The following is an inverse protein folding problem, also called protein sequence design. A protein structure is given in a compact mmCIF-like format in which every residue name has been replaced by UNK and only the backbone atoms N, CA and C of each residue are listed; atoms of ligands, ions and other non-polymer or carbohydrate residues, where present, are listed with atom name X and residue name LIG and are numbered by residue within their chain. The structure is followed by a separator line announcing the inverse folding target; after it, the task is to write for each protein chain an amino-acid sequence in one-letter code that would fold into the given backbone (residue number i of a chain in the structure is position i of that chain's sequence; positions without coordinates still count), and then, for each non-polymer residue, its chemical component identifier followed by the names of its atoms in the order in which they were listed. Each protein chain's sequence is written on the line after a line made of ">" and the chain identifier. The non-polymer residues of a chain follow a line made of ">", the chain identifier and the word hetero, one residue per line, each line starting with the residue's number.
data_IF_951414716032
#
_entry.id   IF_951414716032
#
_cell.length_a   1.000
_cell.length_b   1.000
_cell.length_c   1.000
_cell.angle_alpha   90.00
_cell.angle_beta   90.00
_cell.angle_gamma   90.00
#
_symmetry.space_group_name_H-M   'P 1'
#
loop_
_entity.id
_entity.type
_entity.pdbx_description
1 polymer ?
#
# COMPACT_ATOMS: atom_id res chain seq x y z
N UNK A 1 -1.25 -15.99 -0.65
CA UNK A 1 -2.20 -16.43 -0.32
C UNK A 1 -2.80 -17.42 -0.85
N UNK A 2 -3.47 -18.40 -0.06
CA UNK A 2 -4.26 -19.49 -1.34
C UNK A 2 -5.64 -18.86 -1.29
N UNK A 3 -6.10 -18.74 -2.06
CA UNK A 3 -7.49 -18.46 -2.44
C UNK A 3 -8.94 -19.78 -2.68
N UNK A 4 -8.09 -21.02 -2.62
CA UNK A 4 -9.34 -21.76 -2.34
C UNK A 4 -9.63 -21.87 -0.89
N UNK A 5 -9.36 -21.08 -0.18
CA UNK A 5 -9.82 -21.11 1.10
C UNK A 5 -10.74 -20.37 1.44
N UNK A 6 -11.11 -19.42 0.52
CA UNK A 6 -12.01 -18.25 0.52
C UNK A 6 -12.87 -18.38 -0.31
N UNK A 7 -14.31 -18.24 -0.24
CA UNK A 7 -15.37 -17.81 -0.97
C UNK A 7 -15.02 -16.42 -1.84
N UNK A 8 -15.06 -15.57 -1.44
CA UNK A 8 -14.83 -14.10 -2.17
C UNK A 8 -13.44 -13.97 -1.99
N UNK A 9 -12.49 -13.46 -3.05
CA UNK A 9 -11.13 -12.29 -3.09
C UNK A 9 -11.58 -11.44 -3.30
N UNK A 10 -11.31 -10.20 -3.26
CA UNK A 10 -11.62 -9.19 -4.03
C UNK A 10 -10.67 -7.63 -3.31
N UNK A 11 -10.11 -6.97 -4.25
CA UNK A 11 -9.49 -5.61 -4.31
C UNK A 11 -9.53 -4.88 -5.70
N UNK A 12 -9.50 -3.34 -4.88
CA UNK A 12 -9.43 -2.94 -6.13
C UNK A 12 -7.95 -2.29 -6.19
N UNK A 13 -7.35 -2.26 -7.85
CA UNK A 13 -5.93 -2.36 -8.28
C UNK A 13 -5.10 -0.98 -8.34
N UNK A 14 -5.68 0.02 -7.61
CA UNK A 14 -5.03 1.15 -7.47
C UNK A 14 -3.66 1.83 -6.77
N UNK A 15 -3.37 0.83 -6.17
CA UNK A 15 -1.98 0.59 -5.49
C UNK A 15 -0.83 -0.03 -6.61
N UNK A 16 -0.52 -1.73 -6.28
CA UNK A 16 0.52 -2.43 -6.67
C UNK A 16 0.45 -2.98 -8.23
N UNK A 17 -1.05 -2.42 -8.43
CA UNK A 17 -1.56 -3.71 -9.59
C UNK A 17 -1.73 -2.42 -10.62
N UNK A 18 -2.36 -1.38 -10.59
CA UNK A 18 -2.79 0.07 -11.71
C UNK A 18 -3.20 1.14 -11.37
N UNK A 19 -3.99 1.40 -12.02
CA UNK A 19 -4.61 3.10 -11.61
C UNK A 19 -5.87 2.50 -11.34
N UNK A 20 -6.71 3.54 -10.41
CA UNK A 20 -7.95 3.55 -9.62
C UNK A 20 -8.75 3.36 -10.73
N UNK A 21 -10.22 2.82 -10.38
CA UNK A 21 -11.03 2.07 -10.91
C UNK A 21 -11.41 0.95 -11.85
N UNK A 22 -10.85 -0.05 -11.36
CA UNK A 22 -10.47 -1.93 -11.71
C UNK A 22 -10.85 -2.01 -10.16
N UNK A 23 -11.53 -3.03 -9.95
CA UNK A 23 -11.63 -4.27 -8.81
C UNK A 23 -11.51 -5.80 -9.74
N UNK A 24 -10.62 -6.08 -8.99
CA UNK A 24 -10.78 -7.60 -9.53
C UNK A 24 -11.58 -8.21 -8.10
N UNK A 25 -12.26 -9.80 -8.61
CA UNK A 25 -12.80 -10.44 -7.66
C UNK A 25 -12.55 -11.82 -8.12
N UNK A 26 -11.76 -12.53 -7.41
CA UNK A 26 -11.89 -14.08 -7.65
C UNK A 26 -12.82 -14.82 -6.51
N UNK A 27 -14.16 -15.40 -7.32
CA UNK A 27 -15.22 -16.04 -6.55
C UNK A 27 -15.45 -17.49 -7.03
N UNK A 28 -15.61 -18.42 -5.66
CA UNK A 28 -16.20 -19.40 -5.85
C UNK A 28 -17.30 -19.93 -6.57
N UNK A 29 -17.09 -20.96 -7.72
CA UNK A 29 -18.12 -21.10 -8.55
C UNK A 29 -19.78 -21.19 -7.78
N UNK A 30 -19.58 -22.12 -7.25
CA UNK A 30 -20.80 -22.38 -5.90
C UNK A 30 -21.36 -21.04 -5.81
N UNK A 31 -20.93 -20.00 -5.47
CA UNK A 31 -21.81 -18.66 -5.11
C UNK A 31 -22.21 -18.19 -6.49
N UNK A 32 -21.94 -18.07 -7.72
CA UNK A 32 -22.45 -17.78 -8.96
C UNK A 32 -23.68 -18.25 -9.13
N UNK A 33 -24.64 -17.34 -8.54
CA UNK A 33 -26.09 -18.11 -8.17
C UNK A 33 -27.27 -17.10 -8.88
N UNK A 34 -28.24 -17.36 -8.99
CA UNK A 34 -29.80 -16.60 -8.90
C UNK A 34 -30.24 -16.44 -7.33
N UNK A 35 -30.13 -17.08 -6.85
CA UNK A 35 -30.35 -17.52 -5.34
C UNK A 35 -29.20 -16.27 -4.48
N UNK A 36 -30.11 -14.79 -4.60
CA UNK A 36 -29.66 -13.61 -4.40
C UNK A 36 -31.01 -13.16 -2.86
N UNK A 37 -30.51 -12.43 -1.86
CA UNK A 37 -31.53 -11.34 -1.42
C UNK A 37 -32.62 -10.88 -2.25
N UNK A 38 -33.76 -10.75 -2.06
CA UNK A 38 -35.14 -10.12 -2.13
C UNK A 38 -34.66 -8.48 -2.53
N UNK A 39 -34.80 -8.04 -3.61
CA UNK A 39 -34.26 -7.02 -4.25
C UNK A 39 -32.67 -6.46 -4.64
N UNK A 40 -32.38 -7.65 -4.75
CA UNK A 40 -30.68 -6.98 -4.74
C UNK A 40 -30.69 -6.32 -5.98
N UNK A 41 -29.74 -5.16 -6.51
CA UNK A 41 -30.09 -4.96 -7.26
C UNK A 41 -29.05 -5.76 -8.20
N UNK A 42 -29.05 -5.33 -9.72
CA UNK A 42 -28.46 -6.32 -10.34
C UNK A 42 -27.08 -6.24 -10.92
N UNK A 43 -26.77 -4.99 -10.54
CA UNK A 43 -24.99 -4.36 -10.59
C UNK A 43 -24.22 -5.04 -9.03
N UNK A 44 -24.65 -5.62 -8.10
CA UNK A 44 -24.71 -6.25 -6.96
C UNK A 44 -24.44 -7.97 -7.33
N UNK A 45 -25.19 -8.60 -8.32
CA UNK A 45 -25.17 -9.84 -8.20
C UNK A 45 -23.55 -10.94 -9.12
N UNK A 46 -23.54 -11.64 -8.51
CA UNK A 46 -22.05 -12.34 -9.09
C UNK A 46 -22.32 -13.05 -10.66
N UNK A 47 -23.10 -13.23 -10.74
CA UNK A 47 -24.03 -13.78 -11.67
C UNK A 47 -24.31 -13.09 -13.31
N UNK A 48 -24.47 -11.74 -12.84
CA UNK A 48 -24.66 -10.60 -13.88
C UNK A 48 -23.41 -10.29 -14.16
N UNK A 49 -22.30 -10.69 -13.42
CA UNK A 49 -20.92 -10.06 -13.62
C UNK A 49 -20.29 -11.48 -14.76
N UNK A 50 -20.40 -12.62 -14.01
CA UNK A 50 -19.76 -13.60 -14.83
C UNK A 50 -20.39 -14.10 -16.12
N UNK A 51 -22.14 -13.64 -15.99
CA UNK A 51 -22.54 -14.34 -17.41
C UNK A 51 -22.10 -13.76 -19.05
N UNK A 52 -21.72 -12.18 -18.42
CA UNK A 52 -20.96 -11.51 -19.54
C UNK A 52 -19.65 -10.93 -19.37
N UNK A 53 -19.09 -12.23 -19.18
CA UNK A 53 -17.60 -12.08 -18.67
C UNK A 53 -16.65 -10.67 -18.50
N UNK A 54 -17.36 -10.38 -17.61
CA UNK A 54 -17.19 -8.81 -17.01
C UNK A 54 -17.47 -7.84 -17.55
N UNK A 55 -18.30 -7.84 -18.86
CA UNK A 55 -18.91 -6.85 -20.00
C UNK A 55 -20.10 -6.22 -19.61
N UNK A 56 -20.79 -6.39 -18.64
CA UNK A 56 -22.21 -6.44 -18.66
C UNK A 56 -22.59 -4.63 -18.65
N UNK A 57 -21.26 -3.70 -18.32
CA UNK A 57 -20.79 -2.40 -19.03
C UNK A 57 -19.93 -2.52 -19.27
N UNK A 58 -19.57 -1.17 -20.03
CA UNK A 58 -18.69 -0.69 -20.86
C UNK A 58 -17.38 -0.68 -19.83
N UNK A 59 -16.31 -1.59 -20.04
CA UNK A 59 -14.94 -1.69 -18.97
C UNK A 59 -13.96 -0.41 -19.02
N UNK A 60 -13.51 -0.34 -17.70
CA UNK A 60 -12.55 0.80 -18.45
C UNK A 60 -11.37 0.03 -18.88
N UNK A 61 -11.08 0.21 -19.74
CA UNK A 61 -10.09 -0.52 -21.47
C UNK A 61 -8.52 -0.19 -20.70
N UNK A 62 -8.58 1.25 -20.76
CA UNK A 62 -7.31 1.50 -20.70
C UNK A 62 -6.65 1.16 -18.97
N UNK A 63 -7.28 1.41 -17.86
CA UNK A 63 -6.89 0.74 -16.74
C UNK A 63 -6.80 -0.83 -16.53
N UNK A 64 -7.33 -1.52 -17.47
CA UNK A 64 -7.22 -3.07 -17.53
C UNK A 64 -5.84 -3.21 -18.44
N UNK A 65 -5.97 -2.26 -19.54
CA UNK A 65 -4.17 -2.73 -20.18
C UNK A 65 -2.95 -2.19 -19.51
N UNK A 66 -3.08 -0.84 -18.54
CA UNK A 66 -2.23 -0.34 -17.90
C UNK A 66 -1.63 -1.95 -16.71
N UNK A 67 -2.93 -2.50 -16.23
CA UNK A 67 -3.08 -3.56 -14.94
C UNK A 67 -1.97 -4.86 -15.68
N UNK A 68 -2.08 -5.19 -16.98
CA UNK A 68 -1.77 -6.17 -18.06
C UNK A 68 -0.47 -5.67 -18.19
N UNK A 69 0.17 -4.25 -18.02
CA UNK A 69 1.24 -4.12 -18.49
C UNK A 69 2.09 -4.38 -17.05
N UNK A 70 1.58 -3.82 -16.04
CA UNK A 70 1.86 -4.25 -14.35
C UNK A 70 2.61 -5.81 -14.31
N UNK A 71 1.57 -6.44 -14.64
CA UNK A 71 1.68 -8.31 -14.59
C UNK A 71 2.77 -8.34 -15.25
N UNK A 72 2.83 -7.88 -16.57
CA UNK A 72 4.07 -8.12 -17.74
C UNK A 72 5.56 -7.51 -16.56
N UNK A 73 5.59 -6.59 -15.94
CA UNK A 73 6.71 -6.08 -15.73
C UNK A 73 7.09 -6.93 -14.68
N UNK A 74 6.22 -7.35 -13.72
CA UNK A 74 6.26 -8.11 -12.44
C UNK A 74 6.81 -9.71 -12.46
N UNK A 75 6.15 -10.34 -13.43
CA UNK A 75 6.65 -10.87 -14.36
C UNK A 75 8.42 -11.06 -14.95
N UNK A 76 8.54 -10.17 -15.63
CA UNK A 76 10.18 -9.92 -16.11
C UNK A 76 10.81 -9.37 -15.00
N UNK A 77 10.55 -9.08 -13.75
CA UNK A 77 11.41 -8.82 -12.34
C UNK A 77 11.37 -10.44 -11.68
N UNK A 78 11.22 -11.25 -12.13
CA UNK A 78 10.94 -12.55 -11.74
C UNK A 78 9.82 -13.15 -11.16
N UNK A 79 8.60 -12.46 -11.05
CA UNK A 79 6.97 -12.65 -10.84
C UNK A 79 7.74 -12.80 -9.12
N UNK A 80 6.09 -12.83 -8.19
CA UNK A 80 5.74 -13.07 -7.31
C UNK A 80 6.94 -12.93 -5.96
N UNK A 81 7.96 -14.13 -5.87
CA UNK A 81 8.73 -14.61 -5.34
C UNK A 81 10.14 -13.28 -4.81
N UNK A 82 10.52 -13.25 -6.40
CA UNK A 82 11.78 -11.72 -6.29
C UNK A 82 10.70 -10.43 -5.82
N UNK A 83 9.44 -10.14 -6.61
CA UNK A 83 8.91 -9.12 -5.82
C UNK A 83 9.04 -8.97 -4.38
N UNK A 84 8.35 -10.36 -3.44
CA UNK A 84 8.53 -10.39 -2.33
C UNK A 84 9.80 -10.22 -1.64
N UNK A 85 10.74 -10.12 -2.38
CA UNK A 85 12.28 -10.50 -1.65
C UNK A 85 13.38 -8.96 -1.82
N UNK A 86 12.31 -8.44 -2.76
CA UNK A 86 12.59 -7.12 -3.51
C UNK A 86 12.05 -6.02 -2.27
N UNK A 87 11.24 -6.33 -1.65
CA UNK A 87 10.01 -5.78 -0.95
C UNK A 87 10.60 -5.63 0.50
N UNK A 88 10.88 -6.69 0.90
CA UNK A 88 11.69 -7.21 2.67
C UNK A 88 13.01 -6.28 2.50
N UNK A 89 13.51 -6.67 1.76
CA UNK A 89 14.89 -5.52 1.61
C UNK A 89 14.67 -4.21 1.37
N UNK A 90 13.31 -3.76 0.86
CA UNK A 90 13.64 -2.57 1.02
C UNK A 90 12.94 -2.07 2.09
N UNK A 91 11.76 -2.81 2.66
CA UNK A 91 11.18 -2.89 4.03
C UNK A 91 12.42 -2.79 5.51
N UNK A 92 13.07 -3.61 4.99
CA UNK A 92 13.67 -3.91 6.02
C UNK A 92 14.81 -2.57 6.12
N UNK A 93 15.42 -1.71 4.92
CA UNK A 93 16.08 -0.37 5.44
C UNK A 93 15.35 0.63 6.33
N UNK A 94 14.28 0.30 5.80
CA UNK A 94 13.32 2.04 7.02
C UNK A 94 12.91 1.10 8.77
N UNK A 95 12.30 0.00 8.34
CA UNK A 95 12.27 -0.82 9.55
C UNK A 95 13.30 -0.55 10.55
N UNK A 96 14.82 -1.29 10.37
CA UNK A 96 16.42 -1.23 10.80
C UNK A 96 16.19 -0.07 12.00
N UNK A 97 15.99 1.27 10.75
CA UNK A 97 16.13 2.86 11.39
C UNK A 97 15.57 3.05 12.19
N UNK A 98 14.03 2.42 11.67
CA UNK A 98 12.73 3.23 12.88
C UNK A 98 13.04 2.24 14.12
N UNK A 99 13.56 1.10 14.56
CA UNK A 99 13.96 0.67 15.51
C UNK A 99 15.19 0.66 16.64
N UNK A 100 15.57 1.61 15.92
CA UNK A 100 17.37 1.84 16.15
C UNK A 100 17.43 3.25 16.72
N UNK A 101 16.43 4.09 15.78
CA UNK A 101 15.81 5.75 16.55
C UNK A 101 15.92 6.25 17.42
N UNK A 102 16.09 7.21 17.88
CA UNK A 102 15.95 8.06 18.69
C UNK A 102 14.33 8.65 19.05
N UNK A 103 14.51 9.37 17.56
CA UNK A 103 13.41 10.35 17.24
C UNK A 103 12.51 9.85 16.65
N UNK A 104 12.22 8.73 16.17
CA UNK A 104 11.52 8.12 15.48
C UNK A 104 10.76 7.19 15.64
N UNK A 105 9.81 6.77 15.78
CA UNK A 105 9.07 5.13 16.22
C UNK A 105 8.26 4.20 15.02
N UNK A 106 8.36 3.54 14.85
CA UNK A 106 7.10 2.22 14.21
C UNK A 106 6.04 2.50 15.17
N UNK A 107 5.02 2.32 14.25
CA UNK A 107 3.78 2.39 15.14
C UNK A 107 3.30 1.06 15.32
N UNK A 108 3.64 0.28 14.43
CA UNK A 108 3.02 -1.61 13.99
C UNK A 108 3.95 -2.74 14.88
N UNK A 109 3.48 -3.53 15.80
CA UNK A 109 4.22 -4.32 16.18
C UNK A 109 4.89 -5.26 15.34
N UNK A 110 6.13 -5.75 15.43
CA UNK A 110 6.84 -6.54 14.18
C UNK A 110 5.80 -7.36 13.47
N UNK A 111 5.02 -8.46 14.20
CA UNK A 111 4.70 -9.05 13.50
C UNK A 111 3.84 -8.83 12.21
N UNK A 112 3.08 -7.80 12.63
CA UNK A 112 1.90 -7.40 11.55
C UNK A 112 2.74 -6.32 10.60
N UNK A 113 4.03 -5.97 10.57
CA UNK A 113 4.85 -4.91 9.71
C UNK A 113 4.29 -4.72 7.94
N UNK A 114 3.62 -3.75 7.69
CA UNK A 114 3.46 -4.42 5.99
C UNK A 114 4.81 -4.00 5.56
N UNK A 115 5.19 -4.20 4.30
CA UNK A 115 5.77 -3.98 3.42
C UNK A 115 5.70 -3.08 2.55
N UNK A 116 4.71 -2.90 2.44
CA UNK A 116 4.00 -1.38 1.92
C UNK A 116 3.73 -0.18 2.12
N UNK A 117 3.07 0.33 3.55
CA UNK A 117 3.13 1.01 3.79
C UNK A 117 3.35 1.10 5.26
N UNK A 118 4.28 1.62 5.88
CA UNK A 118 5.51 1.99 7.18
C UNK A 118 4.42 3.42 7.64
N UNK A 119 3.57 2.99 8.70
CA UNK A 119 3.57 4.27 9.75
C UNK A 119 4.21 4.32 10.67
N UNK A 120 4.77 5.50 11.12
CA UNK A 120 5.92 6.06 12.13
C UNK A 120 5.46 7.59 12.50
N UNK A 121 6.03 8.08 14.03
CA UNK A 121 5.72 9.15 14.38
C UNK A 121 6.84 9.21 15.08
N UNK A 122 6.96 10.65 15.82
CA UNK A 122 8.57 11.27 16.45
C UNK A 122 7.72 10.45 17.68
N UNK A 123 9.16 9.97 18.84
CA UNK A 123 8.62 9.78 20.09
C UNK A 123 9.47 10.45 21.45
N UNK A 124 7.62 11.63 21.14
CA UNK A 124 7.90 12.67 21.91
C UNK A 124 6.53 12.21 22.62
N UNK A 125 6.94 12.85 24.37
CA UNK A 125 5.64 12.33 24.87
C UNK A 125 4.74 13.22 24.96
N UNK A 126 5.26 14.77 24.74
CA UNK A 126 4.22 16.17 25.27
C UNK A 126 4.02 16.03 23.85
N UNK A 127 2.52 16.29 23.45
CA UNK A 127 1.58 16.11 22.35
C UNK A 127 2.47 17.09 21.33
N UNK A 128 2.25 18.55 22.12
CA UNK A 128 2.43 19.34 21.24
C UNK A 128 4.22 19.63 20.53
N UNK A 129 5.40 19.16 21.35
CA UNK A 129 6.17 19.43 21.13
C UNK A 129 6.33 18.16 19.74
N UNK A 130 5.66 17.02 19.81
CA UNK A 130 5.50 15.94 19.06
C UNK A 130 4.94 16.34 17.87
N UNK A 131 3.82 17.06 17.99
CA UNK A 131 3.27 17.69 16.48
C UNK A 131 3.81 18.91 15.58
N UNK A 132 4.76 19.26 16.64
CA UNK A 132 5.23 20.60 16.06
C UNK A 132 6.65 19.59 15.33
N UNK A 133 7.36 18.70 15.81
CA UNK A 133 8.49 18.07 14.66
C UNK A 133 8.13 17.87 14.03
N UNK A 134 6.76 16.63 14.44
CA UNK A 134 5.72 16.21 13.03
C UNK A 134 5.86 17.07 11.92
N UNK A 135 4.99 17.96 12.08
CA UNK A 135 4.99 19.30 11.29
C UNK A 135 6.36 19.88 10.70
N UNK A 136 7.52 19.83 11.62
CA UNK A 136 8.76 20.53 10.80
C UNK A 136 8.96 19.08 9.75
N UNK A 137 8.99 18.15 10.21
CA UNK A 137 9.84 16.92 9.27
C UNK A 137 9.45 16.38 8.34
N UNK A 138 7.47 16.94 8.00
CA UNK A 138 6.87 16.63 6.94
C UNK A 138 7.39 18.22 5.54
N UNK A 139 7.36 19.52 6.24
CA UNK A 139 7.54 20.40 5.87
C UNK A 139 8.91 20.39 4.96
N UNK A 140 10.44 20.14 5.80
CA UNK A 140 11.75 20.27 5.22
C UNK A 140 11.87 19.00 4.46
N UNK A 141 11.07 17.60 4.91
CA UNK A 141 11.07 16.48 3.87
C UNK A 141 10.41 17.31 2.39
N UNK A 142 9.39 17.48 2.46
CA UNK A 142 8.93 18.10 1.45
C UNK A 142 10.04 18.94 0.47
N UNK A 143 10.74 19.66 1.16
CA UNK A 143 11.36 20.52 0.53
C UNK A 143 12.59 19.96 -0.05
N UNK A 144 13.01 18.96 0.03
CA UNK A 144 13.92 17.81 0.32
C UNK A 144 13.60 16.74 -0.62
N UNK A 145 12.41 16.91 -1.54
CA UNK A 145 11.59 16.13 -2.29
C UNK A 145 11.16 15.16 -2.22
N UNK A 146 11.16 14.70 -0.48
CA UNK A 146 10.02 13.80 0.17
C UNK A 146 8.61 13.88 0.31
N UNK A 147 7.81 13.55 -0.83
CA UNK A 147 6.78 14.05 -0.86
C UNK A 147 5.33 13.00 -0.30
N UNK A 148 4.66 13.52 0.38
CA UNK A 148 3.46 12.56 0.75
C UNK A 148 3.82 12.16 1.82
N UNK A 149 4.62 11.89 2.98
CA UNK A 149 5.32 11.80 4.12
C UNK A 149 3.81 11.82 5.25
N UNK A 150 3.25 12.83 5.14
CA UNK A 150 2.20 13.09 6.24
C UNK A 150 1.27 11.87 6.02
N UNK A 151 0.76 11.71 7.54
CA UNK A 151 0.39 9.61 7.61
C UNK A 151 -1.43 10.31 7.39
N UNK A 152 -2.18 9.71 7.62
CA UNK A 152 -3.49 9.51 7.24
C UNK A 152 -4.32 10.36 8.60
N UNK A 153 -5.50 11.28 8.17
CA UNK A 153 -6.00 12.47 8.70
C UNK A 153 -6.97 11.55 9.76
N UNK A 154 -7.07 10.36 10.28
CA UNK A 154 -7.77 9.94 11.07
C UNK A 154 -6.84 9.25 12.35
N UNK A 155 -4.99 8.96 11.75
CA UNK A 155 -4.31 8.24 12.73
C UNK A 155 -3.01 9.74 13.24
N UNK A 156 -3.06 10.31 12.38
CA UNK A 156 -1.52 11.39 12.28
C UNK A 156 -0.60 10.63 11.95
N UNK A 157 0.36 11.50 12.71
CA UNK A 157 1.97 10.99 12.10
C UNK A 157 2.70 10.80 10.79
N UNK A 158 3.56 10.31 10.48
CA UNK A 158 3.79 10.52 9.21
C UNK A 158 3.80 8.63 8.50
N UNK A 159 3.73 8.79 7.33
CA UNK A 159 3.77 7.45 6.54
C UNK A 159 4.43 7.69 5.11
N UNK A 160 5.54 6.25 5.03
CA UNK A 160 6.16 6.08 4.12
C UNK A 160 5.05 4.80 3.41
N UNK A 161 5.17 5.04 1.79
CA UNK A 161 4.38 4.17 0.95
C UNK A 161 5.49 3.78 -0.16
N UNK A 162 5.98 2.81 0.61
CA UNK A 162 7.16 2.12 -0.71
C UNK A 162 6.61 1.42 -1.43
N UNK A 163 5.50 1.33 -2.26
CA UNK A 163 5.20 0.11 -3.26
C UNK A 163 5.58 -0.48 -4.22
N UNK A 164 5.73 -1.74 -4.21
CA UNK A 164 6.45 -2.31 -5.31
C UNK A 164 7.61 -1.15 -6.20
N UNK A 165 6.31 -0.65 -7.00
CA UNK A 165 7.76 0.48 -7.89
C UNK A 165 8.38 1.33 -6.82
N UNK A 166 8.30 1.41 -6.10
CA UNK A 166 9.54 2.34 -5.16
C UNK A 166 10.80 1.66 -5.03
N UNK A 167 11.77 1.84 -5.93
CA UNK A 167 12.98 2.10 -5.77
C UNK A 167 13.63 1.29 -4.29
N UNK A 168 15.16 1.32 -4.29
CA UNK A 168 15.24 0.73 -2.62
C UNK A 168 16.26 1.83 -2.56
N UNK A 169 16.57 2.52 -3.55
CA UNK A 169 17.22 3.99 -3.62
C UNK A 169 16.46 5.33 -2.88
N UNK A 170 15.46 4.66 -3.45
CA UNK A 170 14.52 6.04 -2.82
C UNK A 170 13.79 6.09 -1.43
N UNK A 171 13.99 4.71 -0.33
CA UNK A 171 14.16 3.95 0.70
C UNK A 171 14.91 4.62 1.63
N UNK A 172 16.36 4.20 0.64
CA UNK A 172 18.01 4.62 1.47
C UNK A 172 18.02 5.85 1.67
N UNK A 173 17.64 6.94 0.63
CA UNK A 173 17.67 7.82 0.26
C UNK A 173 16.73 9.30 1.89
N UNK A 174 15.23 8.20 1.54
CA UNK A 174 14.37 9.36 2.68
C UNK A 174 15.15 8.70 4.50
N UNK A 175 15.55 6.97 4.78
CA UNK A 175 16.46 7.00 6.08
C UNK A 175 17.88 8.04 5.99
N UNK A 176 18.87 8.28 5.49
CA UNK A 176 19.48 9.48 5.01
C UNK A 176 19.56 10.37 5.72
N UNK A 177 17.71 10.94 4.94
CA UNK A 177 17.54 12.30 5.14
C UNK A 177 16.94 12.31 6.68
N UNK A 178 16.41 11.06 7.23
CA UNK A 178 15.50 10.94 8.73
C UNK A 178 16.58 11.01 9.09
N UNK A 179 18.07 10.10 9.54
CA UNK A 179 19.44 10.41 10.44
C UNK A 179 19.44 12.29 10.54
N UNK A 180 19.68 12.70 9.28
CA UNK A 180 20.18 14.00 9.49
C UNK A 180 19.20 15.01 10.08
N UNK A 181 17.88 14.53 10.17
CA UNK A 181 16.89 15.59 10.74
C UNK A 181 17.23 14.95 12.13
N UNK A 182 17.19 13.51 12.03
CA UNK A 182 17.09 13.42 13.96
C UNK A 182 18.55 13.82 14.41
N UNK A 183 19.89 13.70 13.68
CA UNK A 183 20.91 14.80 14.65
C UNK A 183 20.88 16.21 14.63
N UNK A 184 19.89 17.05 13.76
CA UNK A 184 20.21 18.18 13.86
C UNK A 184 18.63 18.62 14.78
N UNK A 185 17.96 17.46 15.75
CA UNK A 185 16.52 18.19 16.30
C UNK A 185 16.56 17.12 17.72
N UNK A 186 17.58 16.17 17.81
CA UNK A 186 17.68 15.29 19.31
C UNK A 186 18.12 15.86 20.22
#
# INVERSE_FOLDING_TARGET
>A
MDVTKYGVVYGGVQKNIGPAGVVIAIIREDLITDDVLPGTPTMLKWKTQADADSLYNTPPCYNIYICGKVFKWIKKMGGLSAMKEHNEKKAKILYDFLDESKLFMGTVVKEDRSLMSVPFVCNIEDKEAKDAMEAKFIKEAAAAGFVNLKGHRTVGGMRASIYNAMPIEGVEKLVEFMKKFEKENA
#
